data_IF_062084321210
#
_entry.id   IF_062084321210
#
_cell.length_a   1.000
_cell.length_b   1.000
_cell.length_c   1.000
_cell.angle_alpha   90.00
_cell.angle_beta   90.00
_cell.angle_gamma   90.00
#
_symmetry.space_group_name_H-M   'P 1'
#
loop_
_entity.id
_entity.type
_entity.pdbx_description
1 polymer ?
#
# COMPACT_ATOMS: atom_id res chain seq x y z
N UNK A 1 12.07 -12.24 -20.27
CA UNK A 1 10.97 -11.44 -19.34
C UNK A 1 11.01 -10.33 -19.37
N UNK A 2 9.72 -9.55 -19.74
CA UNK A 2 9.81 -8.19 -19.96
C UNK A 2 8.08 -7.54 -19.43
N UNK A 3 8.40 -6.53 -18.88
CA UNK A 3 7.15 -5.32 -18.41
C UNK A 3 6.11 -5.02 -19.51
N UNK A 4 4.50 -5.16 -19.39
CA UNK A 4 3.61 -4.53 -19.99
C UNK A 4 2.86 -3.51 -19.63
N UNK A 5 2.16 -2.60 -19.79
CA UNK A 5 1.02 -1.73 -19.38
C UNK A 5 0.00 -2.78 -19.62
N UNK A 6 -0.97 -2.66 -17.89
CA UNK A 6 -2.38 -3.01 -18.17
C UNK A 6 -3.17 -2.84 -19.55
N UNK A 7 -3.53 -3.78 -20.39
CA UNK A 7 -4.70 -3.26 -21.17
C UNK A 7 -5.50 -2.12 -20.51
N UNK A 8 -6.20 -1.40 -21.51
CA UNK A 8 -7.32 -0.56 -21.12
C UNK A 8 -8.61 -1.40 -21.23
N UNK A 9 -8.90 -1.90 -20.23
CA UNK A 9 -10.18 -2.39 -20.16
C UNK A 9 -11.11 -2.00 -19.12
N UNK A 10 -12.67 -1.83 -19.05
CA UNK A 10 -13.29 -1.25 -18.19
C UNK A 10 -12.67 -1.31 -16.92
N UNK A 11 -12.30 -2.49 -16.07
CA UNK A 11 -11.62 -1.89 -14.79
C UNK A 11 -10.90 -1.25 -14.37
N UNK A 12 -9.78 -1.14 -15.36
CA UNK A 12 -8.48 -0.59 -15.34
C UNK A 12 -9.23 1.08 -15.47
N UNK A 13 -10.37 0.99 -16.20
CA UNK A 13 -10.79 2.66 -16.41
C UNK A 13 -11.31 2.89 -15.37
N UNK A 14 -12.19 2.24 -14.76
CA UNK A 14 -12.97 2.38 -13.23
C UNK A 14 -11.78 2.82 -12.06
N UNK A 15 -10.67 2.20 -12.30
CA UNK A 15 -9.63 2.30 -11.53
C UNK A 15 -8.92 3.42 -11.43
N UNK A 16 -8.24 3.52 -12.87
CA UNK A 16 -7.80 4.68 -13.18
C UNK A 16 -8.29 6.00 -12.66
N UNK A 17 -9.72 5.98 -12.64
CA UNK A 17 -10.56 6.99 -12.41
C UNK A 17 -10.29 7.35 -10.69
N UNK A 18 -10.10 5.95 -9.74
CA UNK A 18 -10.11 6.65 -8.59
C UNK A 18 -8.75 6.65 -8.19
N UNK A 19 -7.62 6.40 -8.73
CA UNK A 19 -5.96 6.47 -8.50
C UNK A 19 -6.02 7.97 -8.91
N UNK A 20 -6.47 8.80 -10.21
CA UNK A 20 -6.57 9.54 -10.30
C UNK A 20 -7.06 11.14 -9.23
N UNK A 21 -8.06 10.42 -8.32
CA UNK A 21 -8.76 11.16 -7.78
C UNK A 21 -7.82 11.90 -6.12
N UNK A 22 -7.71 13.15 -6.75
CA UNK A 22 -6.56 13.89 -5.67
C UNK A 22 -6.37 13.88 -4.14
N UNK A 23 -7.59 13.38 -3.59
CA UNK A 23 -7.64 12.31 -2.35
C UNK A 23 -6.65 11.80 -2.24
N UNK A 24 -6.25 10.86 -3.33
CA UNK A 24 -5.52 9.79 -2.95
C UNK A 24 -3.84 10.00 -2.93
N UNK A 25 -3.62 10.66 -3.47
CA UNK A 25 -2.60 11.41 -3.64
C UNK A 25 -1.94 11.93 -2.18
N UNK A 26 -3.35 13.17 -2.19
CA UNK A 26 -2.87 14.11 -0.59
C UNK A 26 -3.21 12.96 0.42
N UNK A 27 -3.57 11.85 0.71
CA UNK A 27 -3.35 11.00 1.73
C UNK A 27 -1.98 10.25 1.42
N UNK A 28 -1.87 9.67 0.46
CA UNK A 28 -0.50 8.89 0.63
C UNK A 28 0.63 10.01 0.77
N UNK A 29 0.87 11.34 0.11
CA UNK A 29 1.70 12.54 0.69
C UNK A 29 1.42 12.66 2.27
N UNK A 30 0.78 13.03 3.10
CA UNK A 30 0.51 12.84 4.49
C UNK A 30 0.98 11.49 5.33
N UNK A 31 0.69 10.38 4.69
CA UNK A 31 1.11 9.02 5.63
C UNK A 31 2.34 8.79 5.00
N UNK A 32 3.33 9.03 4.01
CA UNK A 32 4.39 8.92 3.52
C UNK A 32 5.22 9.62 4.88
N UNK A 33 5.09 10.35 5.36
CA UNK A 33 5.93 11.26 6.70
C UNK A 33 5.02 11.03 7.54
N UNK A 34 3.91 10.14 7.99
CA UNK A 34 3.14 9.89 9.25
C UNK A 34 3.62 9.22 10.27
N UNK A 35 3.68 9.33 11.63
CA UNK A 35 4.16 8.53 12.66
C UNK A 35 3.49 7.07 12.85
N UNK A 36 3.69 6.07 13.90
CA UNK A 36 3.21 5.01 13.78
C UNK A 36 1.78 5.48 13.94
N UNK A 37 1.60 6.43 15.12
CA UNK A 37 0.26 6.87 15.91
C UNK A 37 -0.68 7.38 14.39
N UNK A 38 -0.46 8.56 13.83
CA UNK A 38 -0.52 9.02 13.14
C UNK A 38 -1.84 8.16 11.85
N UNK A 39 -0.34 6.80 11.36
CA UNK A 39 -0.78 5.55 10.67
C UNK A 39 -2.31 5.35 11.31
N UNK A 40 -2.09 4.21 12.47
CA UNK A 40 -3.26 4.06 13.35
C UNK A 40 -4.47 5.09 13.34
N UNK A 41 -4.33 5.93 13.38
CA UNK A 41 -5.70 6.94 13.29
C UNK A 41 -6.07 7.06 11.81
N UNK A 42 -5.56 6.99 10.70
CA UNK A 42 -5.85 7.09 9.56
C UNK A 42 -6.53 5.44 9.58
N UNK A 43 -5.77 4.47 9.26
CA UNK A 43 -6.20 3.51 9.51
C UNK A 43 -7.87 2.83 10.28
N UNK A 44 -7.90 3.64 11.43
CA UNK A 44 -9.26 3.85 12.16
C UNK A 44 -10.45 4.30 11.52
N UNK A 45 -9.83 5.48 10.98
CA UNK A 45 -10.85 6.96 10.52
C UNK A 45 -11.24 6.52 9.36
N UNK A 46 -10.48 5.64 8.38
CA UNK A 46 -11.28 5.23 7.24
C UNK A 46 -11.69 3.74 6.77
N UNK A 47 -11.71 3.01 8.21
CA UNK A 47 -12.72 2.20 7.87
C UNK A 47 -14.41 2.58 8.53
N UNK A 48 -14.67 3.76 8.50
CA UNK A 48 -15.41 4.22 8.33
C UNK A 48 -16.54 4.18 9.44
N UNK A 49 -16.71 3.33 10.58
CA UNK A 49 -17.71 3.47 12.25
C UNK A 49 -17.80 5.13 12.74
N UNK A 50 -17.20 6.08 11.91
CA UNK A 50 -17.80 7.35 12.23
C UNK A 50 -17.35 8.31 11.10
N UNK A 51 -18.43 8.96 11.72
CA UNK A 51 -17.77 10.49 10.51
C UNK A 51 -17.48 12.33 11.50
N UNK A 52 -17.91 11.80 12.80
CA UNK A 52 -17.45 13.36 13.96
C UNK A 52 -15.92 13.03 14.53
N UNK A 53 -15.58 14.35 13.58
CA UNK A 53 -14.06 14.73 14.04
C UNK A 53 -13.38 14.41 15.52
N UNK A 54 -14.49 14.61 16.65
CA UNK A 54 -14.29 15.47 17.96
C UNK A 54 -13.93 13.27 18.93
N UNK A 55 -14.88 12.83 18.26
CA UNK A 55 -15.33 11.60 18.74
C UNK A 55 -13.51 11.15 18.57
N UNK A 56 -13.32 11.45 17.11
CA UNK A 56 -11.58 10.72 16.93
C UNK A 56 -10.77 11.41 17.48
N UNK A 57 -10.80 12.76 17.87
CA UNK A 57 -9.77 13.46 18.44
C UNK A 57 -9.61 12.60 20.07
N UNK A 58 -10.65 12.62 20.77
CA UNK A 58 -11.04 11.71 21.81
C UNK A 58 -10.24 10.66 21.91
N UNK A 59 -10.58 9.84 21.09
CA UNK A 59 -9.63 8.48 21.20
C UNK A 59 -8.94 8.22 20.77
N UNK A 60 -8.09 9.39 20.09
CA UNK A 60 -6.63 9.23 20.04
C UNK A 60 -5.85 10.82 20.74
N UNK A 61 -5.64 10.63 22.38
CA UNK A 61 -5.11 11.41 23.18
C UNK A 61 -4.13 11.58 23.05
N UNK A 62 -2.82 10.93 22.60
CA UNK A 62 -1.56 11.05 22.24
C UNK A 62 -1.16 12.22 20.82
N UNK A 63 -2.52 11.94 20.08
CA UNK A 63 -2.53 13.11 19.07
C UNK A 63 -3.21 14.18 18.98
N UNK A 64 -4.14 14.73 20.27
CA UNK A 64 -5.17 15.46 20.28
C UNK A 64 -5.58 15.55 22.06
N UNK A 65 -5.48 15.01 23.06
CA UNK A 65 -5.49 15.75 24.18
C UNK A 65 -4.45 16.24 25.09
N UNK A 66 -4.77 16.20 26.39
CA UNK A 66 -3.69 16.90 26.83
C UNK A 66 -2.59 16.11 27.11
N UNK A 67 -1.63 16.83 26.62
CA UNK A 67 0.06 16.27 26.67
C UNK A 67 0.15 16.08 25.08
N UNK A 68 -0.56 16.49 24.00
CA UNK A 68 0.05 16.26 22.60
C UNK A 68 0.52 17.21 22.16
N UNK A 69 1.04 17.16 21.22
CA UNK A 69 2.38 18.45 21.04
C UNK A 69 1.24 20.18 20.47
N UNK A 70 1.17 21.40 20.70
CA UNK A 70 0.49 22.41 20.44
C UNK A 70 0.08 22.77 18.94
N UNK A 71 -0.72 22.99 19.31
CA UNK A 71 -1.90 23.29 18.01
C UNK A 71 -0.49 23.77 16.33
N UNK A 72 -0.18 24.23 16.67
CA UNK A 72 0.84 24.78 15.54
C UNK A 72 2.12 23.78 15.20
N UNK A 73 2.46 23.07 16.18
CA UNK A 73 3.58 21.87 16.19
C UNK A 73 3.59 21.26 14.49
N UNK A 74 4.39 21.30 14.06
CA UNK A 74 4.12 20.02 12.76
C UNK A 74 3.45 18.73 13.02
N UNK A 75 3.59 17.85 13.87
CA UNK A 75 2.75 16.74 13.98
C UNK A 75 1.83 16.77 14.22
N UNK A 76 1.46 17.99 15.12
CA UNK A 76 0.03 18.45 15.00
C UNK A 76 -1.14 18.58 13.94
N UNK A 77 -0.40 19.82 13.11
CA UNK A 77 -0.49 19.90 12.05
C UNK A 77 -1.30 18.79 11.04
N UNK A 78 -0.25 17.84 10.67
CA UNK A 78 -0.22 16.58 10.31
C UNK A 78 -1.28 15.90 10.51
N UNK A 79 -1.19 15.70 12.01
CA UNK A 79 -2.40 14.71 12.90
C UNK A 79 -3.60 15.23 12.55
N UNK A 80 -3.91 17.08 12.29
CA UNK A 80 -5.20 17.30 11.79
C UNK A 80 -5.82 17.37 10.45
N UNK A 81 -4.75 17.30 9.62
CA UNK A 81 -4.75 17.02 8.12
C UNK A 81 -4.99 15.44 7.98
N UNK A 82 -4.32 14.58 8.26
CA UNK A 82 -4.83 13.61 7.65
C UNK A 82 -5.86 13.19 8.60
N UNK A 83 -6.55 13.36 9.73
CA UNK A 83 -7.32 12.92 10.28
C UNK A 83 -9.00 13.75 9.33
N UNK A 84 -8.95 15.00 8.80
CA UNK A 84 -9.52 15.47 7.66
C UNK A 84 -10.14 14.75 6.06
N UNK A 85 -8.64 14.49 5.49
CA UNK A 85 -8.49 13.19 4.70
C UNK A 85 -8.91 11.99 4.69
N UNK A 86 -8.87 11.62 5.91
CA UNK A 86 -9.28 10.20 6.42
C UNK A 86 -10.64 10.24 6.33
N UNK A 87 -11.08 11.23 7.01
CA UNK A 87 -13.32 11.27 6.98
C UNK A 87 -13.72 11.72 5.60
N UNK A 88 -12.64 12.18 4.81
CA UNK A 88 -13.60 12.21 2.80
C UNK A 88 -13.47 11.01 3.05
N UNK A 89 -12.42 10.40 3.38
CA UNK A 89 -12.09 8.45 2.53
C UNK A 89 -13.31 8.09 3.25
N UNK A 90 -13.38 7.80 4.83
CA UNK A 90 -14.66 7.55 5.24
C UNK A 90 -15.97 7.62 4.71
N UNK A 91 -16.29 8.95 4.65
CA UNK A 91 -17.66 9.10 4.20
C UNK A 91 -18.28 8.95 2.97
N UNK A 92 -17.45 8.05 2.05
CA UNK A 92 -17.81 7.30 0.76
C UNK A 92 -18.62 6.01 1.45
N UNK A 93 -19.43 5.98 0.35
CA UNK A 93 -20.02 4.22 0.77
C UNK A 93 -19.16 2.94 0.45
N UNK A 94 -19.49 1.89 1.25
CA UNK A 94 -18.64 0.92 1.64
C UNK A 94 -17.69 0.39 0.17
N UNK A 95 -18.22 0.57 -1.02
CA UNK A 95 -17.64 -0.15 -2.33
C UNK A 95 -16.48 0.76 -3.02
N UNK A 96 -17.10 2.42 -2.78
CA UNK A 96 -15.70 2.82 -2.87
C UNK A 96 -14.99 3.57 -2.03
N UNK A 97 -14.93 3.49 -0.72
CA UNK A 97 -14.33 3.31 0.06
C UNK A 97 -13.06 2.11 -0.09
N UNK A 98 -13.43 1.11 0.07
CA UNK A 98 -12.73 0.08 -0.48
C UNK A 98 -11.59 0.29 -1.42
N UNK A 99 -12.32 0.80 -2.85
CA UNK A 99 -10.94 1.13 -3.69
C UNK A 99 -10.75 2.05 -3.26
N UNK A 100 -11.04 3.46 -3.03
CA UNK A 100 -9.88 4.35 -2.39
C UNK A 100 -8.71 3.87 -1.58
N UNK A 101 -9.22 3.00 -0.75
CA UNK A 101 -8.01 2.39 0.73
C UNK A 101 -7.31 1.51 -0.19
N UNK A 102 -7.53 1.10 -1.16
CA UNK A 102 -6.65 0.28 -2.31
C UNK A 102 -5.95 1.21 -3.15
N UNK A 103 -6.19 2.03 -3.38
CA UNK A 103 -5.33 2.74 -4.22
C UNK A 103 -4.79 4.06 -3.27
N UNK A 104 -5.28 4.31 -2.44
CA UNK A 104 -3.78 4.69 -1.21
C UNK A 104 -3.17 3.93 -0.78
N UNK A 105 -3.05 2.89 -0.79
CA UNK A 105 -1.73 2.11 -0.37
C UNK A 105 -0.59 1.83 -1.74
N UNK A 106 -1.14 1.39 -2.27
CA UNK A 106 -0.56 2.00 -4.48
C UNK A 106 0.36 2.97 -4.05
N UNK A 107 -0.42 3.68 -3.91
CA UNK A 107 -0.27 5.24 -3.75
C UNK A 107 1.41 5.67 -2.92
N UNK A 108 0.62 5.58 -1.85
CA UNK A 108 1.95 5.18 -0.46
C UNK A 108 2.87 4.35 -0.86
N UNK A 109 2.95 3.32 -1.16
CA UNK A 109 3.62 2.22 -1.44
C UNK A 109 4.99 3.08 -2.92
N UNK A 110 4.02 3.44 -3.63
CA UNK A 110 5.30 4.22 -4.50
C UNK A 110 5.78 4.72 -3.95
N UNK A 111 5.60 6.17 -3.41
CA UNK A 111 5.94 7.11 -2.84
C UNK A 111 7.61 6.82 -1.35
N UNK A 112 7.14 5.45 -1.12
CA UNK A 112 7.55 4.94 -0.29
C UNK A 112 9.03 4.95 -1.20
N UNK A 113 8.95 3.65 -2.14
CA UNK A 113 9.88 2.49 -2.60
C UNK A 113 10.75 4.25 -3.24
N UNK A 114 10.13 4.81 -3.75
CA UNK A 114 10.91 6.65 -4.54
C UNK A 114 11.65 6.80 -3.83
N UNK A 115 11.97 6.78 -2.40
CA UNK A 115 13.16 7.46 -1.24
C UNK A 115 14.38 6.16 -2.17
N UNK A 116 13.84 4.82 -2.01
CA UNK A 116 14.64 3.92 -1.98
C UNK A 116 15.55 3.88 -3.80
N UNK A 117 15.03 3.85 -4.63
CA UNK A 117 15.58 3.80 -6.46
C UNK A 117 15.67 4.99 -6.72
N UNK A 118 16.57 4.91 -7.95
CA UNK A 118 16.44 5.67 -9.46
C UNK A 118 14.78 6.26 -9.67
N UNK A 119 14.72 7.45 -10.00
CA UNK A 119 13.64 8.23 -10.69
C UNK A 119 13.24 7.16 -12.00
N UNK A 120 11.82 6.94 -12.34
CA UNK A 120 11.67 6.70 -13.24
C UNK A 120 11.89 4.79 -12.88
N UNK A 121 12.24 4.55 -12.27
CA UNK A 121 12.38 2.79 -11.62
C UNK A 121 10.74 2.39 -11.05
N UNK A 122 10.22 3.14 -10.71
CA UNK A 122 8.44 2.86 -10.79
C UNK A 122 7.71 2.93 -11.32
N UNK A 123 7.03 2.32 -11.54
CA UNK A 123 5.59 1.98 -12.74
C UNK A 123 4.50 1.05 -11.49
N UNK A 124 3.27 1.45 -12.31
CA UNK A 124 2.14 1.26 -11.36
C UNK A 124 1.15 0.41 -12.67
N UNK A 125 -0.06 -0.81 -12.13
CA UNK A 125 -0.81 -1.32 -13.36
C UNK A 125 0.19 -2.00 -14.51
N UNK A 126 0.99 -2.43 -13.78
CA UNK A 126 2.43 -3.43 -15.01
C UNK A 126 2.04 -4.87 -14.59
N UNK A 127 2.10 -5.94 -15.48
CA UNK A 127 2.07 -6.74 -15.75
C UNK A 127 3.55 -7.73 -16.41
N UNK A 128 3.59 -8.58 -15.97
CA UNK A 128 5.03 -9.48 -16.61
C UNK A 128 5.03 -10.34 -17.45
N UNK A 129 5.42 -10.41 -18.36
CA UNK A 129 5.40 -11.51 -19.49
C UNK A 129 6.21 -12.44 -19.71
N UNK A 130 6.07 -13.16 -20.06
CA UNK A 130 7.22 -14.59 -20.31
C UNK A 130 7.15 -15.34 -21.57
N UNK A 131 7.86 -15.85 -22.11
CA UNK A 131 8.13 -16.35 -23.83
C UNK A 131 7.41 -17.76 -23.49
N UNK A 132 6.07 -17.79 -24.41
CA UNK A 132 5.36 -19.12 -24.26
C UNK A 132 4.52 -19.44 -22.99
N UNK A 133 4.62 -17.76 -22.49
CA UNK A 133 3.23 -18.27 -21.06
C UNK A 133 2.28 -17.14 -21.28
N UNK A 134 0.81 -17.76 -21.06
CA UNK A 134 -0.09 -17.04 -21.19
C UNK A 134 -0.06 -15.90 -19.84
N UNK A 135 -0.39 -14.58 -20.18
CA UNK A 135 -0.16 -13.06 -19.70
C UNK A 135 -0.91 -13.31 -18.52
N UNK A 136 -0.43 -13.09 -17.33
CA UNK A 136 -0.79 -12.64 -15.70
C UNK A 136 -2.13 -12.15 -16.11
N UNK A 137 -3.05 -12.41 -15.36
CA UNK A 137 -4.57 -11.99 -15.22
C UNK A 137 -4.77 -10.39 -14.86
N UNK A 138 -3.98 -10.40 -13.77
CA UNK A 138 -4.36 -9.29 -12.91
C UNK A 138 -2.95 -7.95 -13.25
N UNK A 139 -2.66 -6.93 -13.54
CA UNK A 139 -1.64 -6.53 -13.25
C UNK A 139 -0.77 -6.10 -11.75
N UNK A 140 0.65 -5.99 -11.02
CA UNK A 140 0.76 -5.89 -10.18
C UNK A 140 0.46 -4.21 -10.07
N UNK A 141 0.46 -3.56 -8.78
CA UNK A 141 -0.27 -2.57 -8.18
C UNK A 141 1.31 -1.50 -8.58
N UNK A 142 2.49 -2.00 -8.18
CA UNK A 142 3.43 -1.23 -8.55
C UNK A 142 4.37 -2.26 -8.64
N UNK A 143 5.69 -1.62 -9.46
CA UNK A 143 6.64 -2.83 -9.98
C UNK A 143 7.93 -1.61 -9.72
N UNK A 144 8.78 -2.50 -9.42
CA UNK A 144 10.49 -1.81 -9.34
C UNK A 144 11.13 -2.36 -10.39
N UNK A 145 11.33 -1.73 -11.64
CA UNK A 145 12.84 -2.16 -12.48
C UNK A 145 13.75 -1.19 -12.37
N UNK A 146 14.31 -2.12 -12.13
CA UNK A 146 16.07 -2.06 -12.17
C UNK A 146 17.04 -3.26 -12.92
N UNK A 147 18.00 -2.29 -13.17
CA UNK A 147 19.05 -3.36 -13.58
C UNK A 147 19.39 -4.94 -13.52
N UNK A 148 18.94 -6.05 -13.60
CA UNK A 148 19.07 -7.23 -12.88
C UNK A 148 18.12 -7.47 -11.45
N UNK A 149 17.38 -6.56 -10.80
CA UNK A 149 16.37 -6.94 -10.33
C UNK A 149 15.20 -6.22 -10.51
N UNK A 150 13.80 -7.09 -10.76
CA UNK A 150 12.60 -7.10 -10.47
C UNK A 150 12.30 -7.04 -9.47
N UNK A 151 10.89 -5.93 -8.99
CA UNK A 151 10.15 -6.28 -7.68
C UNK A 151 8.68 -6.09 -8.10
N UNK A 152 7.75 -7.14 -7.55
CA UNK A 152 6.56 -7.06 -8.20
C UNK A 152 5.40 -6.96 -6.59
N UNK A 153 4.67 -5.86 -6.80
CA UNK A 153 4.17 -5.38 -5.17
C UNK A 153 2.37 -5.63 -5.72
N UNK A 154 2.16 -6.22 -4.85
CA UNK A 154 0.51 -6.41 -4.95
C UNK A 154 -0.03 -5.46 -2.92
N UNK A 155 -0.30 -4.46 -3.24
CA UNK A 155 -1.22 -3.72 -2.40
C UNK A 155 -2.31 -3.95 -1.69
N UNK A 156 -2.48 -4.17 -0.50
CA UNK A 156 -4.09 -4.16 -0.16
C UNK A 156 -4.00 -3.78 1.41
N UNK A 157 -4.73 -3.15 1.71
CA UNK A 157 -5.44 -2.40 2.67
C UNK A 157 -5.24 -3.59 3.92
N UNK A 158 -5.57 -5.00 4.09
CA UNK A 158 -5.28 -5.75 5.12
C UNK A 158 -5.73 -6.98 4.48
N UNK A 159 -5.89 -7.95 5.30
CA UNK A 159 -5.87 -9.81 4.68
C UNK A 159 -6.80 -9.96 4.42
N UNK A 160 -8.13 -9.60 4.28
CA UNK A 160 -9.48 -9.35 3.64
C UNK A 160 -8.86 -9.67 2.36
N UNK A 161 -8.56 -8.78 1.65
CA UNK A 161 -8.13 -8.34 -0.11
C UNK A 161 -6.82 -9.67 -0.73
N UNK A 162 -6.33 -10.22 0.23
CA UNK A 162 -5.19 -11.57 -0.17
C UNK A 162 -6.21 -12.49 -0.82
N UNK A 163 -6.84 -13.13 -1.77
CA UNK A 163 -6.95 -14.35 -2.50
C UNK A 163 -6.14 -15.30 -2.83
N UNK A 164 -6.17 -16.67 -2.93
CA UNK A 164 -5.75 -17.66 -3.21
C UNK A 164 -4.71 -17.24 -5.01
N UNK A 165 -5.46 -16.70 -6.00
CA UNK A 165 -5.82 -16.43 -6.84
C UNK A 165 -4.26 -15.35 -7.16
N UNK A 166 -4.42 -14.15 -5.85
CA UNK A 166 -3.09 -13.20 -5.92
C UNK A 166 -2.17 -14.24 -5.32
N UNK A 167 -1.46 -15.20 -4.57
CA UNK A 167 -0.82 -15.62 -4.20
C UNK A 167 -0.47 -16.70 -4.91
N UNK A 168 -1.24 -17.27 -6.13
CA UNK A 168 -1.06 -18.34 -7.15
C UNK A 168 -0.20 -17.02 -8.34
N UNK A 169 -1.03 -15.97 -8.56
CA UNK A 169 0.05 -15.41 -9.41
C UNK A 169 1.59 -14.94 -9.18
N UNK A 170 1.68 -14.70 -7.70
CA UNK A 170 2.81 -13.96 -6.99
C UNK A 170 3.90 -15.19 -7.27
N UNK A 171 3.47 -16.60 -6.95
CA UNK A 171 4.34 -17.35 -7.26
C UNK A 171 4.43 -17.78 -8.47
N UNK A 172 3.18 -18.02 -9.32
CA UNK A 172 4.06 -17.93 -11.00
C UNK A 172 4.38 -16.98 -11.42
N UNK A 173 4.92 -15.76 -11.26
CA UNK A 173 5.89 -15.14 -11.79
C UNK A 173 7.17 -15.31 -10.83
N UNK A 174 7.42 -15.48 -10.03
CA UNK A 174 8.33 -15.92 -9.50
C UNK A 174 8.97 -17.14 -9.92
N UNK A 175 8.47 -18.35 -10.06
CA UNK A 175 8.91 -19.83 -10.92
C UNK A 175 9.22 -19.20 -12.58
N UNK A 176 8.16 -18.38 -13.52
CA UNK A 176 8.72 -18.18 -14.60
C UNK A 176 9.89 -17.37 -14.88
N UNK A 177 9.80 -16.33 -13.93
CA UNK A 177 11.27 -15.68 -13.68
C UNK A 177 12.59 -16.48 -13.52
N UNK A 178 12.38 -17.23 -12.19
CA UNK A 178 13.55 -18.56 -12.38
C UNK A 178 13.95 -19.12 -13.56
N UNK A 179 12.77 -19.45 -14.53
CA UNK A 179 12.51 -20.70 -15.88
C UNK A 179 13.76 -19.99 -16.73
N UNK A 180 13.32 -18.70 -17.09
CA UNK A 180 14.25 -17.59 -18.02
C UNK A 180 15.98 -17.17 -17.21
N UNK A 181 16.15 -17.55 -15.95
CA UNK A 181 17.09 -16.84 -15.64
C UNK A 181 17.18 -15.79 -14.60
N UNK A 182 15.96 -15.07 -14.79
CA UNK A 182 15.90 -13.90 -14.18
C UNK A 182 15.55 -13.86 -12.68
N UNK A 183 15.37 -12.94 -11.96
CA UNK A 183 14.65 -12.53 -11.02
C UNK A 183 13.66 -11.47 -10.40
N UNK A 184 12.54 -12.34 -9.89
CA UNK A 184 11.31 -11.10 -9.60
C UNK A 184 11.28 -11.59 -8.33
N UNK A 185 11.19 -10.69 -7.48
CA UNK A 185 10.70 -10.67 -6.25
C UNK A 185 9.34 -9.84 -5.85
N UNK A 186 8.48 -11.04 -5.47
CA UNK A 186 6.82 -10.72 -5.06
C UNK A 186 6.83 -10.32 -3.69
N UNK A 187 6.64 -9.19 -3.64
CA UNK A 187 5.79 -8.43 -1.99
C UNK A 187 4.32 -8.32 -2.10
N UNK A 188 4.01 -8.78 -0.90
CA UNK A 188 2.74 -8.00 -0.45
C UNK A 188 2.68 -7.55 0.29
N UNK A 189 2.24 -6.09 0.26
CA UNK A 189 1.98 -4.89 1.20
C UNK A 189 1.03 -4.66 1.55
N UNK A 190 1.16 -4.52 3.27
CA UNK A 190 -0.21 -4.63 3.67
C UNK A 190 -0.33 -3.33 5.13
N UNK A 191 -1.08 -2.32 4.78
CA UNK A 191 -1.49 -1.36 5.95
C UNK A 191 -2.15 -1.63 6.93
N UNK A 192 -3.14 -2.27 7.27
CA UNK A 192 -3.98 -3.25 8.43
C UNK A 192 -1.85 -3.77 9.06
N UNK A 193 -2.40 -3.69 10.00
CA UNK A 193 -1.39 -4.64 11.35
C UNK A 193 -0.97 -5.93 10.87
N UNK A 194 -0.12 -5.74 10.44
CA UNK A 194 1.02 -7.56 10.20
C UNK A 194 0.45 -9.29 10.63
N UNK A 195 0.45 -8.55 11.90
CA UNK A 195 0.30 -9.94 12.94
C UNK A 195 -1.24 -10.57 12.48
N UNK A 196 -1.66 -9.41 12.55
CA UNK A 196 -3.07 -9.99 11.91
C UNK A 196 -3.43 -10.74 10.74
N UNK A 197 -2.61 -9.85 9.60
CA UNK A 197 -2.69 -10.66 8.06
C UNK A 197 -1.64 -11.94 8.17
N UNK A 198 -1.04 -12.03 8.94
CA UNK A 198 -0.11 -13.35 8.89
C UNK A 198 -0.95 -14.26 9.68
N UNK A 199 -1.81 -14.17 11.06
CA UNK A 199 -2.67 -15.11 11.39
C UNK A 199 -3.50 -15.56 9.94
N UNK A 200 -4.41 -14.38 9.21
CA UNK A 200 -5.05 -14.85 8.30
C UNK A 200 -4.27 -15.69 7.04
N UNK A 201 -3.34 -15.35 6.49
CA UNK A 201 -2.65 -16.02 5.36
C UNK A 201 -2.71 -17.27 5.78
N UNK A 202 -1.92 -17.77 7.06
CA UNK A 202 -1.87 -18.73 7.80
C UNK A 202 -2.89 -19.65 7.36
N UNK A 203 -3.97 -19.40 6.91
CA UNK A 203 -5.27 -20.26 6.82
C UNK A 203 -5.42 -20.42 5.44
N UNK A 204 -4.37 -20.02 4.49
CA UNK A 204 -4.63 -19.99 2.98
C UNK A 204 -3.36 -21.51 3.09
N UNK A 205 -4.32 -22.22 1.35
CA UNK A 205 -3.36 -23.27 1.23
C UNK A 205 -2.30 -22.72 -0.23
N UNK A 206 -2.63 -21.67 -0.52
CA UNK A 206 -2.06 -21.68 -1.31
C UNK A 206 -0.92 -21.27 -1.49
N UNK A 207 0.22 -21.51 -2.35
CA UNK A 207 1.46 -21.14 -2.27
C UNK A 207 2.06 -19.53 -1.79
N UNK A 208 3.21 -19.67 -0.85
CA UNK A 208 4.02 -18.29 -0.55
C UNK A 208 5.17 -18.53 -0.41
N UNK A 209 6.09 -19.05 -0.88
CA UNK A 209 7.46 -20.06 -0.36
C UNK A 209 8.06 -18.66 -1.75
N UNK A 210 8.43 -17.64 -1.13
CA UNK A 210 9.27 -16.51 -1.33
C UNK A 210 8.41 -15.62 -1.84
N UNK A 211 6.99 -15.04 -1.08
CA UNK A 211 6.50 -13.92 -1.25
C UNK A 211 6.65 -13.39 -0.01
N UNK A 212 7.22 -11.92 0.34
CA UNK A 212 7.48 -11.78 1.51
C UNK A 212 5.88 -10.51 1.53
N UNK A 213 5.82 -10.37 2.87
CA UNK A 213 4.91 -9.86 3.89
C UNK A 213 5.37 -8.81 4.58
N UNK A 214 4.79 -7.42 3.32
CA UNK A 214 5.86 -5.81 4.46
C UNK A 214 4.51 -5.51 4.66
N UNK A 215 4.78 -5.06 6.11
CA UNK A 215 3.97 -3.31 6.26
C UNK A 215 4.45 -2.01 5.66
N UNK A 216 3.49 -1.33 5.92
CA UNK A 216 3.64 -0.04 5.21
C UNK A 216 4.80 0.50 6.92
N UNK A 217 4.83 -0.02 7.66
CA UNK A 217 5.86 0.52 8.56
C UNK A 217 6.75 -0.06 8.30
N UNK A 218 7.11 -1.40 7.59
CA UNK A 218 8.46 -1.93 6.89
C UNK A 218 8.90 -1.63 6.17
N UNK A 219 8.42 -1.41 5.07
CA UNK A 219 8.95 -0.70 3.86
C UNK A 219 9.13 0.67 4.15
N UNK A 220 8.30 1.77 5.10
CA UNK A 220 9.33 2.74 5.09
C UNK A 220 10.36 2.89 5.93
N UNK A 221 10.82 1.85 6.41
CA UNK A 221 11.83 1.47 7.31
C UNK A 221 13.20 1.09 6.20
N UNK A 222 12.90 0.17 5.74
CA UNK A 222 13.35 -0.36 4.33
C UNK A 222 13.77 1.10 3.40
N UNK A 223 13.15 2.05 3.04
CA UNK A 223 12.72 3.13 2.37
C UNK A 223 14.03 4.64 2.64
N UNK A 224 14.71 4.07 4.31
CA UNK A 224 15.22 5.15 4.29
C UNK A 224 15.12 5.68 5.56
N UNK A 225 13.87 5.35 6.03
CA UNK A 225 13.89 6.42 7.53
C UNK A 225 15.32 5.80 8.20
N UNK A 226 16.20 6.36 8.67
CA UNK A 226 17.36 6.23 9.40
C UNK A 226 16.39 5.83 10.73
N UNK A 227 16.67 5.35 11.78
CA UNK A 227 15.62 5.21 13.04
C UNK A 227 16.73 6.40 13.18
N UNK A 228 15.95 7.78 14.06
CA UNK A 228 16.09 8.47 14.75
C UNK A 228 16.56 8.09 15.96
N UNK A 229 17.48 6.79 16.27
CA UNK A 229 17.96 6.35 17.41
C UNK A 229 17.85 7.57 18.17
N UNK A 230 17.35 6.84 19.59
CA UNK A 230 16.90 7.61 20.88
C UNK A 230 18.69 8.31 20.87
N UNK A 231 18.05 9.71 21.04
CA UNK A 231 19.33 10.83 21.94
C UNK A 231 18.95 11.56 22.98
#
# INVERSE_FOLDING_TARGET
MRFQDAAKDARAMVYAGIQADPLVARVAGLLADANAAQRVLARAVMNGESSDPTAWRVMFPTLFGVGAPPIEHPDRVRSEAILAAALEVAGRGDQVRSQFRGAIVEALTAHLLARRVPPGSIHTERRILFDGVAAEIHPYDVTVETNGAAEAYDCKWGARGISADVLHQLDDARQHAADEGERVLPVLVVFDARRSCEVRLARHTAPRAGTRLVSIESLDRIAGRRAEAAS
#
